data_IF_216420942965
#
_entry.id   IF_216420942965
#
_cell.length_a   1.000
_cell.length_b   1.000
_cell.length_c   1.000
_cell.angle_alpha   90.00
_cell.angle_beta   90.00
_cell.angle_gamma   90.00
#
_symmetry.space_group_name_H-M   'P 1'
#
loop_
_entity.id
_entity.type
_entity.pdbx_description
1 polymer ?
#
# COMPACT_ATOMS: atom_id res chain seq x y z
N UNK A 1 21.37 -24.51 74.13
CA UNK A 1 21.40 -26.07 73.92
C UNK A 1 19.84 -25.57 73.05
N UNK A 2 20.14 -26.23 71.88
CA UNK A 2 19.47 -26.90 70.61
C UNK A 2 18.42 -25.20 70.37
N UNK A 3 18.76 -24.83 69.08
CA UNK A 3 18.35 -25.42 67.48
C UNK A 3 16.84 -24.80 67.53
N UNK A 4 16.44 -23.57 66.72
CA UNK A 4 15.91 -23.61 65.19
C UNK A 4 16.24 -22.74 64.47
N UNK A 5 16.77 -23.16 63.52
CA UNK A 5 17.12 -22.29 62.30
C UNK A 5 16.42 -22.22 61.02
N UNK A 6 15.89 -21.68 60.30
CA UNK A 6 15.31 -21.61 59.11
C UNK A 6 14.69 -22.41 58.88
N UNK A 7 13.30 -21.12 58.58
CA UNK A 7 12.26 -21.79 57.45
C UNK A 7 11.84 -20.22 56.84
N UNK A 8 12.21 -19.29 57.07
CA UNK A 8 11.15 -17.98 56.40
C UNK A 8 12.13 -17.14 55.31
N UNK A 9 12.85 -17.84 54.67
CA UNK A 9 13.19 -16.82 53.39
C UNK A 9 12.98 -17.30 51.93
N UNK A 10 11.84 -18.20 52.05
CA UNK A 10 11.79 -18.54 50.50
C UNK A 10 11.04 -18.46 50.23
N UNK A 11 9.82 -17.28 51.30
CA UNK A 11 8.56 -16.67 50.49
C UNK A 11 8.26 -15.93 50.11
N UNK A 12 9.49 -14.95 49.85
CA UNK A 12 9.53 -13.58 49.36
C UNK A 12 9.73 -13.83 47.48
N UNK A 13 10.09 -15.10 47.15
CA UNK A 13 10.32 -14.94 45.45
C UNK A 13 8.86 -15.50 44.32
N UNK A 14 7.49 -15.40 44.88
CA UNK A 14 7.02 -16.19 44.18
C UNK A 14 5.51 -15.18 43.85
N UNK A 15 5.44 -13.96 44.77
CA UNK A 15 4.22 -13.51 44.55
C UNK A 15 4.69 -12.21 43.39
N UNK A 16 4.16 -12.14 42.67
CA UNK A 16 3.78 -11.30 41.50
C UNK A 16 4.61 -11.48 40.20
N UNK A 17 4.87 -12.62 39.77
CA UNK A 17 4.64 -12.71 38.31
C UNK A 17 2.87 -13.07 37.87
N UNK A 18 2.49 -11.33 37.89
CA UNK A 18 0.91 -11.06 37.58
C UNK A 18 1.18 -11.23 36.48
N UNK A 19 0.87 -12.30 35.79
CA UNK A 19 0.31 -12.99 34.09
C UNK A 19 -0.51 -11.42 33.83
N UNK A 20 0.75 -10.52 33.55
CA UNK A 20 -0.35 -9.71 32.36
C UNK A 20 -0.58 -10.28 30.87
N UNK A 21 -2.02 -11.16 31.54
CA UNK A 21 -2.52 -11.77 29.74
C UNK A 21 -3.46 -10.60 29.76
N UNK A 22 -2.88 -9.60 28.73
CA UNK A 22 -3.39 -8.97 27.84
C UNK A 22 -4.79 -9.08 27.26
N UNK A 23 -6.07 -9.30 28.03
CA UNK A 23 -6.96 -9.77 27.51
C UNK A 23 -7.47 -8.50 26.12
N UNK A 24 -6.85 -9.38 24.91
CA UNK A 24 -7.00 -8.63 23.45
C UNK A 24 -8.36 -8.12 23.62
N UNK A 25 -8.95 -6.53 23.87
CA UNK A 25 -10.10 -6.74 23.95
C UNK A 25 -11.19 -6.96 22.31
N UNK A 26 -12.39 -6.81 22.18
CA UNK A 26 -12.90 -7.66 20.81
C UNK A 26 -12.19 -6.91 19.85
N UNK A 27 -11.49 -7.89 19.08
CA UNK A 27 -10.90 -7.45 17.39
C UNK A 27 -12.06 -7.14 16.40
N UNK A 28 -12.05 -6.28 16.05
CA UNK A 28 -13.13 -5.65 15.28
C UNK A 28 -12.58 -5.41 13.94
N UNK A 29 -13.03 -6.00 12.61
CA UNK A 29 -12.75 -6.44 10.91
C UNK A 29 -12.34 -7.88 10.95
N UNK A 30 -11.98 -7.71 9.44
CA UNK A 30 -11.09 -9.06 9.03
C UNK A 30 -10.02 -9.81 10.13
N UNK A 31 -9.60 -10.83 10.44
CA UNK A 31 -8.48 -11.53 10.68
C UNK A 31 -7.41 -11.03 9.14
N UNK A 32 -5.94 -11.28 9.33
CA UNK A 32 -4.96 -10.99 8.65
C UNK A 32 -4.75 -11.83 7.17
N UNK A 33 -5.35 -13.09 7.42
CA UNK A 33 -5.59 -14.28 6.55
C UNK A 33 -7.28 -13.57 5.49
N UNK A 34 -8.34 -13.43 5.91
CA UNK A 34 -9.00 -12.48 5.43
C UNK A 34 -8.85 -11.35 5.04
N UNK A 35 -7.44 -10.41 5.49
CA UNK A 35 -7.49 -9.26 4.68
C UNK A 35 -6.71 -9.55 3.63
N UNK A 36 -5.58 -10.34 3.63
CA UNK A 36 -4.88 -11.22 2.48
C UNK A 36 -5.73 -11.47 1.38
N UNK A 37 -6.91 -12.37 1.64
CA UNK A 37 -7.50 -13.07 0.28
C UNK A 37 -8.06 -11.98 -0.12
N UNK A 38 -9.00 -10.80 0.50
CA UNK A 38 -9.65 -10.04 -0.39
C UNK A 38 -8.81 -8.71 -1.11
N UNK A 39 -7.50 -8.40 -0.27
CA UNK A 39 -6.58 -7.89 -1.03
C UNK A 39 -6.29 -8.48 -1.85
N UNK A 40 -6.14 -9.73 -2.26
CA UNK A 40 -5.24 -10.39 -3.52
C UNK A 40 -6.41 -10.66 -4.48
N UNK A 41 -7.67 -10.74 -4.43
CA UNK A 41 -9.24 -10.83 -5.05
C UNK A 41 -8.92 -9.02 -5.48
N UNK A 42 -8.96 -8.43 -5.13
CA UNK A 42 -8.68 -7.29 -5.42
C UNK A 42 -7.76 -6.74 -6.74
N UNK A 43 -6.46 -7.39 -6.05
CA UNK A 43 -5.50 -6.98 -7.23
C UNK A 43 -5.66 -7.94 -8.09
N UNK A 44 -6.23 -9.05 -8.44
CA UNK A 44 -6.54 -9.83 -9.76
C UNK A 44 -7.42 -9.22 -10.53
N UNK A 45 -8.97 -8.78 -9.80
CA UNK A 45 -9.57 -8.15 -10.22
C UNK A 45 -8.62 -6.53 -11.23
N UNK A 46 -8.03 -5.93 -10.80
CA UNK A 46 -8.02 -4.60 -11.36
C UNK A 46 -7.07 -5.05 -12.74
N UNK A 47 -6.03 -6.41 -12.26
CA UNK A 47 -5.57 -7.26 -13.76
C UNK A 47 -6.47 -7.34 -14.64
N UNK A 48 -7.19 -8.12 -14.32
CA UNK A 48 -8.19 -8.81 -15.06
C UNK A 48 -9.15 -8.11 -16.16
N UNK A 49 -9.28 -6.49 -15.58
CA UNK A 49 -9.77 -5.50 -16.26
C UNK A 49 -9.39 -4.55 -16.74
N UNK A 50 -8.27 -4.59 -16.90
CA UNK A 50 -7.23 -3.28 -17.17
C UNK A 50 -7.54 -3.55 -18.69
N UNK A 51 -7.95 -1.93 -19.55
CA UNK A 51 -7.83 -2.07 -21.18
C UNK A 51 -6.29 -2.48 -21.58
N UNK A 52 -6.88 -2.70 -23.15
CA UNK A 52 -5.84 -3.17 -23.68
C UNK A 52 -4.40 -2.26 -23.81
N UNK A 53 -4.62 -0.63 -23.79
CA UNK A 53 -4.19 0.36 -23.86
C UNK A 53 -3.28 0.67 -22.64
N UNK A 54 -3.57 -0.21 -21.31
CA UNK A 54 -3.26 0.13 -20.09
C UNK A 54 -4.16 0.90 -19.32
N UNK A 55 -4.77 1.84 -19.24
CA UNK A 55 -5.64 2.25 -19.15
C UNK A 55 -6.92 1.50 -18.04
N UNK A 56 -7.28 2.42 -16.80
CA UNK A 56 -9.17 1.94 -16.56
C UNK A 56 -9.70 2.56 -16.79
N UNK A 57 -10.81 2.08 -16.73
CA UNK A 57 -11.87 3.25 -17.21
C UNK A 57 -12.03 4.18 -18.39
N UNK A 58 -12.51 5.19 -18.37
CA UNK A 58 -12.49 5.79 -19.64
C UNK A 58 -11.45 6.70 -20.04
N UNK A 59 -10.91 6.90 -21.55
CA UNK A 59 -9.19 7.22 -21.66
C UNK A 59 -9.10 8.90 -21.50
N UNK A 60 -10.63 9.33 -21.17
CA UNK A 60 -10.67 11.05 -20.62
C UNK A 60 -9.97 11.43 -19.25
N UNK A 61 -10.06 10.02 -18.37
CA UNK A 61 -10.22 10.30 -16.81
C UNK A 61 -8.63 9.43 -16.10
N UNK A 62 -7.95 10.05 -16.08
CA UNK A 62 -6.52 9.85 -15.57
C UNK A 62 -6.49 9.11 -14.29
N UNK A 63 -7.02 10.05 -13.38
CA UNK A 63 -6.78 9.64 -12.15
C UNK A 63 -7.64 8.37 -11.86
N UNK A 64 -8.17 7.67 -12.09
CA UNK A 64 -8.71 6.46 -11.88
C UNK A 64 -7.33 5.43 -12.46
N UNK A 65 -6.79 5.43 -13.68
CA UNK A 65 -6.07 4.62 -13.99
C UNK A 65 -4.52 4.58 -13.09
N UNK A 66 -4.11 5.57 -12.35
CA UNK A 66 -3.26 6.34 -11.67
C UNK A 66 -4.15 5.76 -10.15
N UNK A 67 -4.55 5.83 -9.54
CA UNK A 67 -5.14 4.96 -8.55
C UNK A 67 -5.17 3.20 -8.43
N UNK A 68 -5.43 3.16 -9.42
CA UNK A 68 -5.37 1.50 -9.85
C UNK A 68 -3.77 1.18 -9.45
N UNK A 69 -2.96 1.93 -10.55
CA UNK A 69 -1.50 1.59 -10.63
C UNK A 69 -0.94 1.56 -9.04
N UNK A 70 -1.17 2.99 -8.23
CA UNK A 70 -0.70 3.13 -7.06
C UNK A 70 -1.39 1.58 -6.30
N UNK A 71 -2.28 1.44 -6.78
CA UNK A 71 -2.35 0.36 -5.48
C UNK A 71 -2.49 -1.15 -5.64
N UNK A 72 -1.81 -1.15 -7.01
CA UNK A 72 -1.14 -2.35 -7.79
C UNK A 72 0.25 -2.35 -6.62
N UNK A 73 1.05 -1.71 -6.91
CA UNK A 73 2.34 -1.05 -6.39
C UNK A 73 2.19 -1.04 -5.06
N UNK A 74 1.74 -0.90 -4.41
CA UNK A 74 1.66 -0.71 -2.63
C UNK A 74 1.79 -1.64 -1.87
N UNK A 75 0.36 -2.88 -3.24
CA UNK A 75 0.46 -4.44 -2.66
C UNK A 75 1.11 -5.21 -3.10
N UNK A 76 2.92 -4.66 -3.28
CA UNK A 76 3.62 -5.99 -3.76
C UNK A 76 3.83 -6.17 -5.39
N UNK A 77 3.21 -5.92 -6.39
CA UNK A 77 3.85 -5.69 -7.85
C UNK A 77 5.03 -4.62 -8.19
N UNK A 78 5.46 -5.67 -8.78
CA UNK A 78 6.70 -4.93 -8.95
C UNK A 78 6.64 -3.89 -10.26
N UNK A 79 6.92 -2.75 -10.49
CA UNK A 79 7.28 -1.40 -11.97
C UNK A 79 7.64 -1.96 -12.76
N UNK A 80 8.02 -3.33 -12.91
CA UNK A 80 7.99 -4.42 -14.29
C UNK A 80 7.41 -5.39 -14.40
N UNK A 81 5.90 -5.19 -13.51
CA UNK A 81 5.42 -6.50 -14.00
C UNK A 81 4.25 -5.45 -14.98
N UNK A 82 3.57 -6.89 -15.84
CA UNK A 82 3.24 -6.11 -17.41
C UNK A 82 2.30 -5.06 -17.31
N UNK A 83 1.01 -5.74 -16.18
CA UNK A 83 -0.02 -4.72 -16.20
C UNK A 83 0.34 -3.03 -15.56
N UNK A 84 1.43 -2.92 -14.30
CA UNK A 84 1.87 -1.56 -14.12
C UNK A 84 2.79 -1.05 -15.23
N UNK A 85 3.26 -1.54 -15.91
CA UNK A 85 4.14 -1.11 -17.04
C UNK A 85 3.40 -0.42 -18.38
N UNK A 86 2.20 -1.28 -18.40
CA UNK A 86 1.26 -0.50 -19.81
C UNK A 86 0.59 0.90 -18.97
N UNK A 87 0.22 0.99 -17.72
CA UNK A 87 -0.62 1.58 -17.01
C UNK A 87 0.21 3.13 -17.25
N UNK A 88 1.49 2.83 -16.32
CA UNK A 88 2.40 3.29 -16.38
C UNK A 88 2.76 4.71 -18.19
N UNK A 89 3.34 3.76 -18.36
CA UNK A 89 3.12 3.77 -20.64
C UNK A 89 2.14 5.02 -20.97
N UNK A 90 1.08 4.41 -20.72
CA UNK A 90 -0.53 5.30 -20.46
C UNK A 90 -0.41 6.87 -20.57
N UNK A 91 0.06 6.36 -18.67
CA UNK A 91 -0.22 8.25 -18.17
C UNK A 91 0.89 8.84 -18.50
N UNK A 92 2.02 8.32 -19.13
CA UNK A 92 3.23 8.97 -19.42
C UNK A 92 2.37 9.97 -20.97
N UNK A 93 2.13 9.00 -21.77
CA UNK A 93 1.53 9.59 -22.93
C UNK A 93 0.87 11.24 -22.78
N UNK A 94 0.48 11.87 -21.66
CA UNK A 94 -0.25 12.91 -21.02
C UNK A 94 0.48 13.77 -20.26
N UNK A 95 2.14 13.22 -20.71
CA UNK A 95 2.83 15.01 -19.90
C UNK A 95 2.57 15.91 -21.15
N UNK A 96 2.58 16.85 -20.00
CA UNK A 96 2.52 18.79 -20.70
C UNK A 96 3.74 19.02 -20.95
N UNK A 97 3.74 20.11 -21.85
CA UNK A 97 4.77 20.90 -21.99
C UNK A 97 5.72 21.50 -20.27
N UNK A 98 4.38 22.30 -20.02
CA UNK A 98 4.31 22.85 -18.29
C UNK A 98 5.00 22.01 -17.28
N UNK A 99 5.07 20.81 -17.26
CA UNK A 99 5.50 19.75 -16.58
C UNK A 99 4.13 19.48 -16.42
N UNK A 100 3.08 19.31 -16.00
CA UNK A 100 1.92 18.37 -15.13
C UNK A 100 2.22 17.14 -16.25
N UNK A 101 0.83 16.64 -15.49
CA UNK A 101 0.47 15.36 -16.33
C UNK A 101 -1.13 15.35 -16.23
N UNK A 102 -1.90 15.31 -17.03
CA UNK A 102 -2.98 15.14 -17.23
C UNK A 102 -3.57 15.24 -18.52
N UNK A 103 -5.31 14.79 -18.49
CA UNK A 103 -5.54 14.54 -19.83
C UNK A 103 -6.12 16.07 -20.81
N UNK A 104 -5.57 16.91 -22.24
CA UNK A 104 -5.91 18.04 -22.36
C UNK A 104 -6.76 18.51 -22.29
N UNK A 105 -7.90 17.91 -21.91
CA UNK A 105 -9.65 18.42 -21.92
C UNK A 105 -10.07 18.79 -20.89
N UNK A 106 -9.19 18.01 -19.78
CA UNK A 106 -9.62 17.68 -17.79
C UNK A 106 -9.61 19.20 -17.55
N UNK A 107 -10.65 19.62 -16.53
CA UNK A 107 -11.12 20.51 -15.94
C UNK A 107 -10.23 20.71 -14.59
N UNK A 108 -9.46 19.05 -14.49
CA UNK A 108 -9.07 18.89 -12.77
C UNK A 108 -7.91 18.40 -12.84
N UNK A 109 -6.83 19.66 -13.73
CA UNK A 109 -5.25 18.98 -14.59
C UNK A 109 -4.44 18.84 -13.09
N UNK A 110 -4.35 19.92 -12.18
CA UNK A 110 -3.82 19.48 -10.82
C UNK A 110 -4.05 18.27 -10.16
N UNK A 111 -5.63 18.01 -10.38
CA UNK A 111 -6.19 17.04 -9.00
C UNK A 111 -5.48 15.94 -10.02
N UNK A 112 -5.65 15.80 -11.39
CA UNK A 112 -4.96 14.84 -12.43
C UNK A 112 -3.18 14.32 -11.96
N UNK A 113 -2.82 15.55 -11.99
CA UNK A 113 -0.96 15.37 -12.10
C UNK A 113 -0.77 15.23 -10.58
N UNK A 114 -1.44 15.21 -9.49
CA UNK A 114 -0.70 14.89 -8.31
C UNK A 114 -1.35 13.63 -7.84
N UNK A 115 -2.24 12.62 -8.10
CA UNK A 115 -2.67 11.38 -8.30
C UNK A 115 -1.55 10.37 -9.13
N UNK A 116 -1.25 10.95 -10.02
CA UNK A 116 -0.48 10.57 -11.33
C UNK A 116 1.26 10.32 -10.51
N UNK A 117 1.49 11.60 -9.89
CA UNK A 117 3.12 11.49 -9.00
C UNK A 117 2.78 10.56 -7.99
N UNK A 118 1.71 10.08 -7.14
CA UNK A 118 1.48 9.11 -6.60
C UNK A 118 2.19 7.80 -6.56
N UNK A 119 1.44 7.44 -8.33
CA UNK A 119 1.97 5.87 -9.03
C UNK A 119 3.36 6.14 -9.47
N UNK A 120 4.06 7.30 -9.96
CA UNK A 120 5.36 7.52 -9.96
C UNK A 120 6.30 7.45 -9.10
N UNK A 121 6.08 7.87 -7.97
CA UNK A 121 6.49 8.13 -6.99
C UNK A 121 6.78 6.69 -6.59
N UNK A 122 5.79 5.85 -6.67
CA UNK A 122 5.88 4.64 -6.04
C UNK A 122 6.28 3.35 -6.88
N UNK A 123 5.86 3.98 -8.16
CA UNK A 123 7.07 3.07 -9.19
C UNK A 123 8.33 3.76 -9.11
N UNK A 124 8.97 4.47 -8.91
CA UNK A 124 10.48 5.03 -8.84
C UNK A 124 11.62 4.69 -7.93
N UNK A 125 11.24 3.12 -7.44
CA UNK A 125 12.18 2.44 -6.65
C UNK A 125 13.92 2.14 -6.83
N UNK A 126 13.97 2.45 -8.79
CA UNK A 126 15.33 2.71 -9.51
C UNK A 126 15.75 3.92 -9.60
N UNK A 127 14.56 5.09 -9.37
CA UNK A 127 15.13 6.73 -9.58
C UNK A 127 15.00 6.57 -11.25
N UNK A 128 14.44 5.82 -12.23
CA UNK A 128 13.76 5.90 -13.59
C UNK A 128 13.02 7.31 -13.98
N UNK A 129 12.57 7.70 -12.68
CA UNK A 129 11.49 9.20 -12.24
C UNK A 129 11.99 10.07 -12.40
N UNK A 130 13.31 9.83 -11.53
CA UNK A 130 13.90 11.42 -10.53
C UNK A 130 13.41 12.79 -11.49
N UNK A 131 14.03 12.63 -12.68
CA UNK A 131 14.02 13.93 -13.69
C UNK A 131 12.68 14.48 -13.93
N UNK A 132 11.39 13.49 -13.67
CA UNK A 132 9.98 13.88 -14.06
C UNK A 132 9.18 14.10 -12.72
N UNK A 133 9.86 13.48 -12.12
CA UNK A 133 9.09 14.28 -10.58
C UNK A 133 10.00 15.28 -9.50
N UNK A 134 10.89 15.61 -10.03
CA UNK A 134 12.01 16.56 -8.97
C UNK A 134 11.49 17.67 -9.28
#
# INVERSE_FOLDING_TARGET
MMKQTGIWLSAIAVTCMINLTVHAGPRYGPDAAQLKKVRSAGMQYLEAHQNADGSWSKPEILGITALATTALLENGYSPEHPAVQKALNYLLQFKQENGGIYHPETRHRNYETSIILMALVEANRDGKYDQLIS
#
